data_IF_813570814464
#
_entry.id   IF_813570814464
#
_cell.length_a   1.000
_cell.length_b   1.000
_cell.length_c   1.000
_cell.angle_alpha   90.00
_cell.angle_beta   90.00
_cell.angle_gamma   90.00
#
_symmetry.space_group_name_H-M   'P 1'
#
loop_
_entity.id
_entity.type
_entity.pdbx_description
1 polymer ?
#
# COMPACT_ATOMS: atom_id res chain seq x y z
N UNK A 1 3.11 2.59 21.03
CA UNK A 1 3.79 2.66 19.61
C UNK A 1 4.42 3.19 19.27
N UNK A 2 5.78 2.48 18.56
CA UNK A 2 7.00 2.83 18.15
C UNK A 2 6.73 3.11 16.57
N UNK A 3 5.93 3.79 16.20
CA UNK A 3 6.00 4.38 14.55
C UNK A 3 7.43 4.76 13.96
N UNK A 4 8.05 3.70 12.98
CA UNK A 4 8.99 3.29 12.84
C UNK A 4 9.28 4.10 11.74
N UNK A 5 10.07 4.92 10.70
CA UNK A 5 10.32 5.16 9.63
C UNK A 5 9.92 4.11 8.35
N UNK A 6 9.63 2.87 8.30
CA UNK A 6 9.32 1.97 7.24
C UNK A 6 8.04 1.85 7.47
N UNK A 7 7.07 1.73 8.59
CA UNK A 7 5.96 1.65 8.58
C UNK A 7 4.93 2.92 7.90
N UNK A 8 5.80 4.06 8.06
CA UNK A 8 5.27 5.67 7.63
C UNK A 8 5.67 5.15 6.11
N UNK A 9 6.87 4.98 5.31
CA UNK A 9 7.05 4.83 4.14
C UNK A 9 6.77 3.85 3.49
N UNK A 10 6.24 2.93 3.94
CA UNK A 10 4.78 1.42 3.48
C UNK A 10 3.78 2.31 3.03
N UNK A 11 3.30 3.42 4.30
CA UNK A 11 2.09 3.58 3.82
C UNK A 11 1.96 4.75 2.56
N UNK A 12 2.74 5.71 2.98
CA UNK A 12 3.47 6.11 1.75
C UNK A 12 3.29 5.79 0.44
N UNK A 13 3.86 4.44 0.28
CA UNK A 13 3.86 4.00 -1.60
C UNK A 13 2.56 3.24 -1.01
N UNK A 14 1.68 2.76 -0.45
CA UNK A 14 0.49 2.59 -0.73
C UNK A 14 -0.27 3.94 -1.52
N UNK A 15 -0.26 5.35 -0.94
CA UNK A 15 -0.59 6.05 -1.41
C UNK A 15 -0.01 6.65 -3.16
N UNK A 16 1.13 6.80 -3.17
CA UNK A 16 1.79 6.45 -4.23
C UNK A 16 1.21 5.84 -5.34
N UNK A 17 1.22 4.43 -5.20
CA UNK A 17 0.42 3.02 -5.81
C UNK A 17 -0.76 3.62 -6.40
N UNK A 18 -1.55 4.15 -5.39
CA UNK A 18 -2.75 4.71 -5.67
C UNK A 18 -2.96 5.73 -6.85
N UNK A 19 -2.39 6.45 -6.58
CA UNK A 19 -2.09 7.62 -7.38
C UNK A 19 -1.69 7.42 -8.82
N UNK A 20 -0.98 6.38 -8.90
CA UNK A 20 -0.50 5.74 -9.99
C UNK A 20 -1.05 5.04 -10.72
N UNK A 21 -2.29 4.43 -10.23
CA UNK A 21 -3.40 3.55 -10.59
C UNK A 21 -4.27 4.40 -11.38
N UNK A 22 -4.82 5.56 -10.19
CA UNK A 22 -5.70 6.79 -10.83
C UNK A 22 -4.97 7.28 -12.46
N UNK A 23 -4.00 7.60 -12.47
CA UNK A 23 -3.22 8.45 -13.38
C UNK A 23 -2.81 7.43 -14.80
N UNK A 24 -3.00 6.23 -14.52
CA UNK A 24 -2.77 5.08 -16.04
C UNK A 24 -4.11 4.54 -16.34
N UNK A 25 -5.10 5.11 -15.18
CA UNK A 25 -6.72 4.70 -15.66
C UNK A 25 -7.06 6.34 -16.50
N UNK A 26 -6.58 7.12 -16.34
CA UNK A 26 -7.12 8.18 -17.06
C UNK A 26 -6.36 8.23 -18.40
N UNK A 27 -5.02 7.29 -18.17
CA UNK A 27 -4.22 7.67 -19.40
C UNK A 27 -4.94 6.12 -20.67
N UNK A 28 -5.49 5.47 -20.20
CA UNK A 28 -6.31 4.27 -20.46
C UNK A 28 -5.50 2.97 -20.63
N UNK A 29 -4.32 3.30 -20.24
CA UNK A 29 -3.16 1.91 -19.77
C UNK A 29 -3.73 0.69 -18.89
N UNK A 30 -4.26 -0.09 -19.54
CA UNK A 30 -5.06 -0.98 -18.91
C UNK A 30 -4.10 -2.03 -18.63
N UNK A 31 -2.85 -2.54 -19.19
CA UNK A 31 -1.88 -2.97 -18.50
C UNK A 31 -1.11 -2.40 -16.81
N UNK A 32 -1.03 -0.90 -17.01
CA UNK A 32 -0.28 -0.67 -15.81
C UNK A 32 -1.62 -0.31 -14.80
N UNK A 33 -2.57 -0.16 -14.79
CA UNK A 33 -3.78 -0.31 -14.42
C UNK A 33 -3.51 -1.56 -13.68
N UNK A 34 -3.65 -3.11 -14.55
CA UNK A 34 -3.84 -4.17 -13.80
C UNK A 34 -2.98 -4.19 -13.03
N UNK A 35 -1.42 -4.01 -13.09
CA UNK A 35 -0.62 -4.27 -12.35
C UNK A 35 -0.35 -3.41 -11.03
N UNK A 36 -0.51 -1.80 -11.27
CA UNK A 36 -0.68 -1.48 -10.33
C UNK A 36 -1.77 -1.71 -8.93
N UNK A 37 -3.30 -1.96 -9.46
CA UNK A 37 -3.68 -2.82 -9.08
C UNK A 37 -3.49 -4.08 -8.23
N UNK A 38 -3.16 -4.68 -8.57
CA UNK A 38 -2.18 -6.01 -7.90
C UNK A 38 -1.13 -5.47 -6.69
N UNK A 39 -0.58 -4.36 -7.24
CA UNK A 39 0.50 -3.95 -6.41
C UNK A 39 -0.16 -3.28 -5.06
N UNK A 40 -1.23 -2.62 -5.20
CA UNK A 40 -2.58 -1.68 -4.31
C UNK A 40 -2.22 -2.66 -3.43
N UNK A 41 -3.40 -3.87 -3.67
CA UNK A 41 -3.65 -4.84 -3.30
C UNK A 41 -2.88 -5.59 -2.00
N UNK A 42 -1.42 -5.58 -2.86
CA UNK A 42 -0.68 -6.27 -2.10
C UNK A 42 -0.14 -5.72 -0.91
N UNK A 43 0.07 -3.77 -1.32
CA UNK A 43 0.47 -2.94 -0.31
C UNK A 43 -0.25 -2.84 0.92
N UNK A 44 -2.07 -2.77 0.69
CA UNK A 44 -2.85 -2.38 1.47
C UNK A 44 -2.61 -3.44 2.16
N UNK A 45 -2.71 -5.07 2.04
CA UNK A 45 -2.55 -6.63 2.81
C UNK A 45 -1.20 -6.00 3.74
N UNK A 46 -0.45 -5.78 3.18
CA UNK A 46 1.06 -5.12 4.43
C UNK A 46 0.36 -4.51 5.15
N UNK A 47 -0.20 -3.26 4.76
CA UNK A 47 -0.25 -1.91 5.85
C UNK A 47 -0.67 -2.49 7.40
N UNK A 48 -2.02 -3.34 6.62
CA UNK A 48 -3.26 -4.47 7.66
C UNK A 48 -2.35 -5.01 8.96
N UNK A 49 -1.38 -6.01 8.28
CA UNK A 49 -0.46 -7.13 8.64
C UNK A 49 0.58 -6.01 9.62
N UNK A 50 0.93 -5.09 9.24
CA UNK A 50 1.80 -4.07 10.15
C UNK A 50 1.18 -3.81 11.40
N UNK A 51 -0.06 -3.05 11.21
CA UNK A 51 -1.01 -2.47 11.94
C UNK A 51 -1.89 -3.69 13.14
N UNK A 52 -1.98 -4.92 12.53
CA UNK A 52 -2.22 -6.07 13.37
C UNK A 52 -1.17 -6.79 14.38
N UNK A 53 0.28 -6.39 13.70
CA UNK A 53 1.50 -7.14 14.72
C UNK A 53 1.81 -5.85 15.38
N UNK A 54 1.69 -4.98 15.12
CA UNK A 54 1.97 -3.78 16.19
C UNK A 54 0.87 -3.95 17.11
N UNK A 55 -0.59 -4.06 17.15
CA UNK A 55 -1.37 -3.99 18.28
C UNK A 55 -1.44 -5.06 18.61
N UNK A 56 -1.38 -6.22 18.34
CA UNK A 56 -1.00 -7.84 18.95
C UNK A 56 -0.64 -7.32 20.46
N UNK A 57 -0.97 -7.73 21.66
CA UNK A 57 -0.68 -7.87 22.88
C UNK A 57 0.91 -8.93 22.71
N UNK A 58 1.92 -8.60 22.71
CA UNK A 58 2.99 -9.27 23.43
C UNK A 58 2.78 -10.20 24.38
N UNK A 59 2.55 -11.26 24.14
CA UNK A 59 2.65 -12.63 25.13
C UNK A 59 4.00 -12.57 25.25
#
# INVERSE_FOLDING_TARGET
MHITLFEILMFVFTILIFAGVVRSFKAKNMFAVGYGFIALVTFVVADVLIIYYATLPKA
#
